data_IF_561603387870
#
_entry.id   IF_561603387870
#
_cell.length_a   1.000
_cell.length_b   1.000
_cell.length_c   1.000
_cell.angle_alpha   90.00
_cell.angle_beta   90.00
_cell.angle_gamma   90.00
#
_symmetry.space_group_name_H-M   'P 1'
#
loop_
_entity.id
_entity.type
_entity.pdbx_description
1 polymer ?
#
# COMPACT_ATOMS: atom_id res chain seq x y z
N UNK A 1 9.64 -15.39 -9.25
CA UNK A 1 8.43 -15.59 -8.84
C UNK A 1 7.47 -15.90 -9.96
N UNK A 2 6.98 -16.63 -10.24
CA UNK A 2 5.87 -16.44 -11.10
C UNK A 2 4.65 -14.88 -11.29
N UNK A 3 4.64 -14.20 -12.01
CA UNK A 3 3.76 -13.45 -12.04
C UNK A 3 2.58 -13.40 -11.25
N UNK A 4 1.72 -14.27 -11.18
CA UNK A 4 0.37 -15.32 -10.52
C UNK A 4 0.83 -14.97 -9.04
N UNK A 5 2.18 -15.57 -8.41
CA UNK A 5 2.16 -15.60 -7.40
C UNK A 5 2.64 -13.78 -6.83
N UNK A 6 3.28 -13.14 -7.60
CA UNK A 6 3.75 -11.40 -6.66
C UNK A 6 2.10 -11.14 -6.91
N UNK A 7 1.54 -11.40 -7.66
CA UNK A 7 -0.15 -10.69 -7.42
C UNK A 7 -0.68 -11.40 -6.61
N UNK A 8 -0.85 -12.40 -6.09
CA UNK A 8 -1.17 -13.14 -5.07
C UNK A 8 -1.05 -12.60 -3.42
N UNK A 9 0.73 -12.05 -3.64
CA UNK A 9 1.51 -11.82 -2.24
C UNK A 9 0.86 -9.70 -2.15
N UNK A 10 1.07 -9.71 -3.45
CA UNK A 10 0.82 -8.20 -2.94
C UNK A 10 -0.98 -8.18 -2.98
N UNK A 11 -1.90 -8.24 -3.02
CA UNK A 11 -2.89 -8.64 -2.63
C UNK A 11 -3.04 -8.86 -1.53
N UNK A 12 -2.53 -10.01 -0.81
CA UNK A 12 -2.16 -10.56 0.45
C UNK A 12 -1.88 -9.02 1.65
N UNK A 13 -0.99 -8.52 0.85
CA UNK A 13 0.14 -7.31 1.95
C UNK A 13 -1.25 -6.20 1.70
N UNK A 14 -1.75 -5.93 0.57
CA UNK A 14 -2.73 -4.58 0.53
C UNK A 14 -4.21 -4.89 1.65
N UNK A 15 -4.91 -6.09 1.27
CA UNK A 15 -5.55 -6.65 2.21
C UNK A 15 -5.54 -6.55 4.14
N UNK A 16 -4.00 -6.92 4.21
CA UNK A 16 -3.56 -6.73 5.54
C UNK A 16 -3.51 -5.00 6.48
N UNK A 17 -3.18 -4.76 5.09
CA UNK A 17 -2.70 -2.81 5.42
C UNK A 17 -3.90 -2.18 5.51
N UNK A 18 -4.98 -2.45 4.75
CA UNK A 18 -6.69 -1.74 4.81
C UNK A 18 -7.31 -1.86 6.06
N UNK A 19 -6.48 -3.12 6.89
CA UNK A 19 -7.28 -3.32 8.45
C UNK A 19 -6.70 -2.27 9.15
N UNK A 20 -6.15 -1.29 8.90
CA UNK A 20 -5.61 -0.33 9.98
C UNK A 20 -5.69 0.94 9.10
N UNK A 21 -5.69 1.12 7.63
CA UNK A 21 -5.74 2.14 7.22
C UNK A 21 -6.99 2.19 6.26
N UNK A 22 -8.08 2.68 6.54
CA UNK A 22 -9.28 2.78 5.88
C UNK A 22 -9.64 3.81 4.98
N UNK A 23 -10.28 3.41 4.21
CA UNK A 23 -10.83 4.47 2.68
C UNK A 23 -9.37 4.72 1.74
N UNK A 24 -8.40 4.15 1.83
CA UNK A 24 -7.22 4.60 1.21
C UNK A 24 -6.42 3.48 0.10
N UNK A 25 -7.37 2.78 -0.33
CA UNK A 25 -6.79 1.57 -0.98
C UNK A 25 -6.23 1.99 -2.11
N UNK A 26 -6.46 2.97 -3.15
CA UNK A 26 -6.03 3.46 -4.25
C UNK A 26 -4.20 3.90 -3.62
N UNK A 27 -4.12 4.68 -2.89
CA UNK A 27 -3.11 4.90 -2.59
C UNK A 27 -2.13 3.96 -1.97
N UNK A 28 -2.98 2.72 -1.20
CA UNK A 28 -1.70 1.25 -0.86
C UNK A 28 -1.70 0.51 -1.93
N UNK A 29 -2.71 1.01 -2.97
CA UNK A 29 -1.74 0.24 -4.59
C UNK A 29 -0.80 0.68 -4.86
N UNK A 30 -0.68 2.03 -4.84
CA UNK A 30 0.55 2.84 -5.77
C UNK A 30 1.71 2.41 -4.85
N UNK A 31 1.24 2.57 -3.42
CA UNK A 31 2.84 1.93 -2.24
C UNK A 31 3.07 0.83 -3.01
N UNK A 32 2.42 0.04 -3.43
CA UNK A 32 2.72 -1.22 -3.54
C UNK A 32 3.53 -1.04 -4.87
N UNK A 33 3.03 -0.42 -6.17
CA UNK A 33 3.83 -0.56 -7.08
C UNK A 33 4.89 0.14 -6.91
N UNK A 34 5.23 0.89 -6.49
CA UNK A 34 6.49 1.83 -6.04
C UNK A 34 7.70 0.91 -5.25
N UNK A 35 6.90 0.30 -4.08
CA UNK A 35 7.69 -0.90 -3.64
C UNK A 35 8.13 -2.24 -4.58
N UNK A 36 7.72 -2.60 -5.04
CA UNK A 36 8.17 -3.60 -6.07
C UNK A 36 8.55 -3.10 -7.30
N UNK A 37 8.95 -2.09 -7.53
CA UNK A 37 9.69 -1.03 -8.68
C UNK A 37 11.05 -0.61 -8.16
N UNK A 38 11.31 -0.24 -7.04
CA UNK A 38 12.48 0.01 -6.47
C UNK A 38 12.22 1.69 -6.69
N UNK A 39 10.52 2.24 -6.74
CA UNK A 39 10.86 3.84 -6.62
C UNK A 39 10.10 4.26 -5.37
N UNK A 40 10.13 5.82 -5.40
CA UNK A 40 9.81 6.43 -4.29
C UNK A 40 8.56 6.73 -4.04
N UNK A 41 8.05 6.80 -2.81
CA UNK A 41 6.78 7.29 -2.28
C UNK A 41 6.88 8.37 -1.28
N UNK A 42 6.12 10.02 -1.43
CA UNK A 42 6.09 11.11 -0.71
C UNK A 42 4.33 10.41 -0.04
N UNK A 43 4.40 10.59 1.16
CA UNK A 43 3.09 10.34 1.80
C UNK A 43 2.93 12.24 2.37
N UNK A 44 1.79 12.45 1.63
CA UNK A 44 0.99 14.24 2.28
C UNK A 44 -0.06 13.72 2.60
N UNK A 45 -0.33 14.24 3.98
CA UNK A 45 -1.65 14.01 4.63
C UNK A 45 -2.04 14.99 5.49
N UNK A 46 -3.36 15.36 5.63
CA UNK A 46 -3.74 17.04 7.15
C UNK A 46 -3.76 15.87 8.37
N UNK A 47 -3.04 17.14 9.10
CA UNK A 47 -2.99 16.70 10.74
C UNK A 47 -4.44 16.00 10.75
N UNK A 48 -3.92 15.12 11.70
CA UNK A 48 -5.31 14.22 12.37
C UNK A 48 -5.92 13.07 11.88
N UNK A 49 -5.59 12.67 10.86
CA UNK A 49 -5.94 11.81 9.95
C UNK A 49 -5.37 10.27 10.06
N UNK A 50 -4.43 10.51 10.72
CA UNK A 50 -3.98 8.72 11.06
C UNK A 50 -2.61 8.95 10.36
N UNK A 51 -1.49 9.85 10.51
CA UNK A 51 -0.02 9.93 10.24
C UNK A 51 1.00 8.75 11.35
N UNK A 52 0.07 8.96 12.16
CA UNK A 52 1.04 8.45 13.63
C UNK A 52 -0.19 7.56 14.24
N UNK A 53 0.00 6.14 14.52
CA UNK A 53 -0.40 5.35 15.14
C UNK A 53 0.92 5.30 16.40
#
# INVERSE_FOLDING_TARGET
MEPKQIQEFAQTVIDNVERVIVGKREAIELVMVALLCEGHVLIEDVPGTGKTM
#
